data_IF_095020981714
#
_entry.id   IF_095020981714
#
_cell.length_a   1.000
_cell.length_b   1.000
_cell.length_c   1.000
_cell.angle_alpha   90.00
_cell.angle_beta   90.00
_cell.angle_gamma   90.00
#
_symmetry.space_group_name_H-M   'P 1'
#
loop_
_entity.id
_entity.type
_entity.pdbx_description
1 polymer ?
#
# COMPACT_ATOMS: atom_id res chain seq x y z
N UNK A 1 -12.51 -4.46 -10.59
CA UNK A 1 -10.89 -3.66 -10.98
C UNK A 1 -10.71 -2.87 -12.26
N UNK A 2 -10.47 -1.91 -12.28
CA UNK A 2 -11.15 -1.11 -13.27
C UNK A 2 -9.98 -1.64 -14.96
N UNK A 3 -10.67 -2.38 -15.78
CA UNK A 3 -10.06 -3.38 -17.30
C UNK A 3 -9.25 -2.30 -18.28
N UNK A 4 -8.53 -2.00 -17.62
CA UNK A 4 -7.58 -0.90 -18.30
C UNK A 4 -6.29 -1.09 -18.19
N UNK A 5 -5.65 -2.12 -18.60
CA UNK A 5 -4.39 -2.54 -18.02
C UNK A 5 -3.10 -1.44 -17.17
N UNK A 6 -2.02 -1.55 -16.59
CA UNK A 6 -1.02 -0.83 -15.86
C UNK A 6 -0.35 -0.45 -17.43
N UNK A 7 -0.09 -1.17 -18.30
CA UNK A 7 0.25 -0.67 -19.56
C UNK A 7 -0.71 0.49 -19.96
N UNK A 8 -1.44 0.61 -20.23
CA UNK A 8 -2.88 1.55 -20.55
C UNK A 8 -3.29 2.67 -20.05
N UNK A 9 -2.82 2.13 -18.12
CA UNK A 9 -2.63 3.30 -17.26
C UNK A 9 -1.40 4.45 -17.76
N UNK A 10 -0.38 4.13 -18.03
CA UNK A 10 0.80 4.68 -18.40
C UNK A 10 1.07 4.86 -19.69
N UNK A 11 -0.27 4.59 -20.62
CA UNK A 11 0.00 4.71 -22.32
C UNK A 11 1.23 4.62 -22.86
N UNK A 12 1.60 3.37 -22.20
CA UNK A 12 2.78 2.75 -23.16
C UNK A 12 2.09 1.24 -23.67
N UNK A 13 2.80 0.49 -24.97
CA UNK A 13 3.01 -0.37 -25.25
C UNK A 13 3.44 -1.53 -24.33
N UNK A 14 2.61 -3.10 -24.33
CA UNK A 14 3.19 -4.37 -23.65
C UNK A 14 4.97 -4.40 -23.88
N UNK A 15 5.23 -4.10 -25.13
CA UNK A 15 6.66 -3.78 -25.31
C UNK A 15 7.12 -2.95 -24.82
N UNK A 16 7.29 -1.93 -24.08
CA UNK A 16 7.70 -0.88 -24.09
C UNK A 16 8.71 -1.32 -23.08
N UNK A 17 10.06 -0.66 -23.51
CA UNK A 17 11.28 -0.74 -22.49
C UNK A 17 11.18 0.60 -20.96
N UNK A 18 11.85 -0.42 -20.00
CA UNK A 18 12.12 0.43 -19.17
C UNK A 18 12.13 1.86 -18.53
N UNK A 19 13.03 2.61 -20.02
CA UNK A 19 12.98 3.85 -19.87
C UNK A 19 11.56 5.18 -20.69
N UNK A 20 10.96 3.96 -21.36
CA UNK A 20 9.69 4.58 -22.00
C UNK A 20 8.72 4.73 -20.99
N UNK A 21 8.64 3.22 -20.16
CA UNK A 21 7.81 3.75 -19.14
C UNK A 21 7.91 4.87 -18.22
N UNK A 22 9.58 5.10 -17.54
CA UNK A 22 9.71 5.86 -16.57
C UNK A 22 9.72 7.32 -17.41
N UNK A 23 9.75 7.11 -19.00
CA UNK A 23 9.48 8.98 -19.15
C UNK A 23 7.97 8.96 -19.47
N UNK A 24 7.56 8.20 -19.70
CA UNK A 24 5.64 8.20 -19.06
C UNK A 24 5.19 8.44 -17.58
N UNK A 25 6.03 7.60 -16.96
CA UNK A 25 5.57 7.76 -15.29
C UNK A 25 6.15 9.72 -15.69
N UNK A 26 6.92 10.15 -15.36
CA UNK A 26 7.61 11.54 -15.25
C UNK A 26 6.44 12.34 -16.18
N UNK A 27 5.91 12.41 -17.20
CA UNK A 27 5.03 12.69 -17.77
C UNK A 27 3.77 13.20 -17.26
N UNK A 28 2.90 11.88 -16.93
CA UNK A 28 1.75 12.17 -16.36
C UNK A 28 1.61 12.31 -14.96
N UNK A 29 2.96 11.87 -13.90
CA UNK A 29 3.04 12.47 -12.32
C UNK A 29 3.78 13.83 -12.71
N UNK A 30 4.05 14.81 -13.43
CA UNK A 30 3.91 16.47 -13.38
C UNK A 30 2.65 16.97 -13.72
N UNK A 31 1.64 16.11 -14.81
CA UNK A 31 0.38 16.53 -15.04
C UNK A 31 -0.76 16.24 -14.13
N UNK A 32 -0.75 15.00 -13.18
CA UNK A 32 -1.62 14.95 -12.09
C UNK A 32 -0.96 15.09 -11.25
N UNK A 33 0.33 16.08 -10.69
CA UNK A 33 0.82 16.70 -9.45
C UNK A 33 -0.08 17.35 -8.58
N UNK A 34 -0.49 16.78 -7.15
CA UNK A 34 -1.21 17.61 -6.47
C UNK A 34 -0.97 19.51 -6.37
N UNK A 35 -0.25 19.40 -6.17
CA UNK A 35 0.55 21.37 -6.10
C UNK A 35 -0.36 21.91 -7.53
N UNK A 36 -0.10 21.30 -8.79
CA UNK A 36 -0.27 21.91 -9.85
C UNK A 36 -1.95 21.14 -10.86
N UNK A 37 -2.15 20.55 -10.24
CA UNK A 37 -3.68 19.91 -10.08
C UNK A 37 -4.40 19.41 -9.12
N UNK A 38 -5.90 20.28 -8.91
CA UNK A 38 -6.09 20.49 -7.42
C UNK A 38 -7.71 19.44 -7.59
N UNK A 39 -7.75 18.87 -8.95
CA UNK A 39 -8.88 18.12 -9.72
C UNK A 39 -9.07 17.22 -8.19
N UNK A 40 -9.95 16.64 -7.87
CA UNK A 40 -10.42 15.52 -6.95
C UNK A 40 -10.03 14.33 -7.64
N UNK A 41 -10.06 14.24 -9.10
CA UNK A 41 -10.04 13.34 -9.92
C UNK A 41 -8.69 12.78 -10.43
N UNK A 42 -7.98 14.05 -9.76
CA UNK A 42 -6.74 13.86 -9.72
C UNK A 42 -5.45 13.00 -9.08
N UNK A 43 -5.77 12.62 -7.73
CA UNK A 43 -5.62 11.84 -6.65
C UNK A 43 -6.23 10.65 -6.90
N UNK A 44 -7.05 10.19 -7.43
CA UNK A 44 -7.73 8.95 -7.81
C UNK A 44 -6.59 8.35 -9.20
N UNK A 45 -5.98 9.46 -10.21
CA UNK A 45 -5.66 8.75 -11.35
C UNK A 45 -3.90 9.25 -10.84
N UNK A 46 -3.62 10.02 -10.44
CA UNK A 46 -1.88 9.76 -9.76
C UNK A 46 -1.72 8.25 -8.95
N UNK A 47 -2.87 8.19 -8.61
CA UNK A 47 -2.45 6.27 -7.19
C UNK A 47 -2.45 4.97 -8.86
N UNK A 48 -3.47 5.34 -9.18
CA UNK A 48 -3.61 4.28 -10.33
C UNK A 48 -2.07 4.41 -10.98
N UNK A 49 -1.57 5.72 -11.91
CA UNK A 49 -0.39 5.82 -12.28
C UNK A 49 0.91 5.95 -11.53
N UNK A 50 1.02 5.26 -9.99
CA UNK A 50 2.14 4.73 -9.32
C UNK A 50 2.19 3.42 -9.00
N UNK A 51 1.31 2.88 -9.07
CA UNK A 51 0.44 1.50 -8.93
C UNK A 51 1.07 0.82 -10.29
N UNK A 52 1.07 1.50 -11.47
CA UNK A 52 1.01 0.86 -12.43
C UNK A 52 2.92 0.90 -12.86
N UNK A 53 3.22 2.01 -12.35
CA UNK A 53 4.69 1.98 -12.15
C UNK A 53 5.65 1.11 -11.46
N UNK A 54 4.87 0.85 -10.39
CA UNK A 54 5.30 0.53 -9.28
C UNK A 54 5.54 -1.17 -9.80
N UNK A 55 4.57 -1.84 -10.25
CA UNK A 55 4.12 -3.28 -11.10
C UNK A 55 5.05 -3.22 -12.11
N UNK A 56 5.30 -2.34 -13.07
CA UNK A 56 5.84 -2.34 -14.21
C UNK A 56 7.73 -1.75 -14.12
N UNK A 57 8.28 -0.77 -13.25
CA UNK A 57 9.31 -0.62 -13.13
C UNK A 57 10.37 -1.80 -12.86
N UNK A 58 9.93 -2.98 -11.71
CA UNK A 58 10.57 -4.17 -11.53
C UNK A 58 10.32 -5.10 -12.39
N UNK A 59 11.28 -6.03 -12.78
CA UNK A 59 11.28 -6.76 -13.96
C UNK A 59 10.84 -7.94 -13.49
N UNK A 60 10.72 -8.28 -11.78
CA UNK A 60 10.35 -9.20 -11.39
C UNK A 60 8.76 -9.39 -11.18
N UNK A 61 8.53 -8.22 -10.63
CA UNK A 61 7.28 -7.66 -10.93
C UNK A 61 6.20 -7.55 -11.86
N UNK A 62 6.94 -7.18 -13.11
CA UNK A 62 6.35 -7.02 -14.50
C UNK A 62 5.99 -7.99 -14.79
N UNK A 63 6.97 -9.13 -15.01
CA UNK A 63 7.06 -10.60 -15.30
C UNK A 63 5.44 -11.57 -14.38
N UNK A 64 5.47 -11.07 -13.31
CA UNK A 64 4.56 -11.86 -12.38
C UNK A 64 2.88 -10.89 -13.12
N UNK A 65 3.24 -9.90 -12.88
CA UNK A 65 1.92 -9.30 -13.67
C UNK A 65 1.38 -9.69 -15.31
N UNK A 66 2.49 -9.54 -16.04
CA UNK A 66 2.44 -10.57 -17.15
C UNK A 66 1.73 -12.09 -17.29
N UNK A 67 2.03 -12.28 -16.35
CA UNK A 67 1.52 -13.87 -16.23
C UNK A 67 0.22 -14.19 -15.93
N UNK A 68 -0.29 -13.59 -14.78
CA UNK A 68 -1.48 -13.05 -14.25
C UNK A 68 -2.26 -13.20 -14.99
N UNK A 69 -2.06 -11.61 -16.00
CA UNK A 69 -2.94 -11.01 -16.88
C UNK A 69 -3.20 -12.04 -18.37
N UNK A 70 -2.09 -13.02 -18.09
CA UNK A 70 -2.72 -14.21 -19.55
C UNK A 70 -3.85 -14.96 -18.86
N UNK A 71 -3.16 -15.23 -17.31
CA UNK A 71 -3.92 -16.45 -17.05
C UNK A 71 -5.93 -16.14 -16.46
N UNK A 72 -6.00 -14.71 -16.63
CA UNK A 72 -7.53 -14.19 -16.81
C UNK A 72 -7.93 -13.93 -18.28
N UNK A 73 -7.33 -14.23 -19.45
CA UNK A 73 -7.73 -14.22 -20.81
C UNK A 73 -8.39 -15.66 -21.12
N UNK A 74 -7.77 -16.82 -19.59
CA UNK A 74 -7.91 -18.18 -20.01
C UNK A 74 -9.35 -18.75 -19.27
N UNK A 75 -9.83 -17.52 -18.70
CA UNK A 75 -11.09 -18.17 -18.00
C UNK A 75 -12.48 -17.36 -18.53
N UNK A 76 -12.41 -16.73 -19.19
CA UNK A 76 -13.42 -16.15 -20.17
C UNK A 76 -13.88 -16.88 -21.20
N UNK A 77 -13.55 -18.11 -21.66
CA UNK A 77 -13.84 -19.13 -22.57
C UNK A 77 -14.81 -19.88 -22.35
N UNK A 78 -15.00 -20.02 -21.14
CA UNK A 78 -15.91 -21.56 -20.82
C UNK A 78 -16.92 -21.11 -19.98
N UNK A 79 -18.00 -19.90 -19.88
CA UNK A 79 -19.08 -19.81 -19.31
C UNK A 79 -20.45 -18.69 -19.77
N UNK A 80 -20.90 -19.30 -21.04
CA UNK A 80 -21.97 -19.10 -21.30
C UNK A 80 -23.27 -20.67 -21.18
N UNK A 81 -24.21 -20.62 -20.48
CA UNK A 81 -25.28 -21.56 -20.44
C UNK A 81 -24.58 -22.72 -19.41
N UNK A 82 -25.73 -22.56 -18.06
CA UNK A 82 -27.04 -22.45 -17.51
C UNK A 82 -27.29 -22.35 -16.26
N UNK A 83 -27.83 -21.81 -15.46
CA UNK A 83 -29.61 -21.63 -14.59
C UNK A 83 -29.08 -22.60 -13.09
N UNK A 84 -29.15 -21.57 -12.47
CA UNK A 84 -30.45 -21.52 -10.83
C UNK A 84 -30.06 -22.72 -10.32
N UNK A 85 -29.84 -22.27 -8.63
CA UNK A 85 -30.69 -22.65 -7.86
C UNK A 85 -29.83 -24.45 -6.96
N UNK A 86 -29.25 -23.98 -5.76
CA UNK A 86 -29.75 -24.57 -4.79
C UNK A 86 -29.34 -24.04 -3.18
N UNK A 87 -30.20 -23.87 -2.59
CA UNK A 87 -29.56 -23.04 -1.19
C UNK A 87 -29.11 -24.68 -0.28
N UNK A 88 -28.79 -24.10 0.78
CA UNK A 88 -28.92 -24.48 2.30
C UNK A 88 -27.85 -26.16 2.32
N UNK A 89 -27.61 -25.95 4.27
CA UNK A 89 -26.87 -26.83 4.97
C UNK A 89 -25.91 -27.54 5.22
N UNK A 90 -24.65 -26.97 5.69
CA UNK A 90 -24.18 -27.38 6.92
C UNK A 90 -23.91 -29.17 7.38
N UNK A 91 -22.19 -28.83 7.77
CA UNK A 91 -21.63 -29.30 8.89
C UNK A 91 -20.97 -30.72 8.81
N UNK A 92 -19.64 -30.58 8.50
CA UNK A 92 -18.77 -31.37 9.60
C UNK A 92 -18.31 -32.48 9.38
N UNK A 93 -16.91 -32.98 9.29
CA UNK A 93 -16.16 -33.35 10.81
C UNK A 93 -14.60 -33.14 10.22
N UNK A 94 -13.82 -32.76 11.34
CA UNK A 94 -12.94 -33.45 12.13
C UNK A 94 -12.14 -34.34 10.91
N UNK A 95 -10.54 -34.41 11.69
CA UNK A 95 -9.71 -33.81 12.76
C UNK A 95 -8.37 -34.46 12.49
N UNK A 96 -6.90 -33.49 12.68
CA UNK A 96 -5.83 -34.18 13.15
C UNK A 96 -5.04 -32.96 13.49
N UNK A 97 -4.80 -32.80 15.09
CA UNK A 97 -3.87 -31.99 16.05
C UNK A 97 -2.56 -32.62 16.05
N UNK A 98 -1.60 -32.08 16.77
CA UNK A 98 -0.34 -32.44 17.64
C UNK A 98 1.08 -31.91 16.58
N UNK A 99 2.28 -31.33 17.22
CA UNK A 99 2.46 -30.67 18.41
C UNK A 99 3.16 -29.58 18.36
N UNK A 100 3.35 -28.73 19.43
CA UNK A 100 3.96 -27.32 20.33
C UNK A 100 5.32 -28.03 20.54
N UNK A 101 6.41 -27.85 20.67
CA UNK A 101 6.89 -27.78 22.11
C UNK A 101 7.15 -26.24 22.47
N UNK A 102 6.60 -26.53 23.89
CA UNK A 102 6.75 -25.02 24.76
C UNK A 102 8.07 -25.40 25.49
N UNK A 103 8.96 -24.02 25.79
CA UNK A 103 9.57 -24.17 26.67
C UNK A 103 8.85 -22.97 27.74
N UNK A 104 8.49 -23.18 29.02
CA UNK A 104 7.95 -22.26 29.89
C UNK A 104 9.12 -21.44 30.75
N UNK A 105 8.47 -20.16 31.07
CA UNK A 105 8.25 -19.40 31.97
C UNK A 105 9.62 -18.38 32.29
N UNK A 106 8.62 -17.19 31.58
CA UNK A 106 8.50 -16.29 33.31
C UNK A 106 7.10 -15.14 32.29
N UNK A 107 6.60 -14.83 34.13
CA UNK A 107 6.13 -13.36 34.50
C UNK A 107 5.28 -12.99 33.75
N UNK A 108 4.17 -12.71 33.32
CA UNK A 108 3.52 -12.16 33.99
C UNK A 108 3.19 -10.49 34.28
N UNK A 109 3.96 -9.73 33.55
CA UNK A 109 4.23 -8.19 33.55
C UNK A 109 4.57 -7.78 31.96
N UNK A 110 5.54 -8.57 31.22
CA UNK A 110 5.42 -8.28 30.07
C UNK A 110 4.60 -7.71 28.79
N UNK A 111 3.56 -7.84 29.09
CA UNK A 111 2.50 -7.83 27.99
C UNK A 111 1.47 -6.36 28.63
N UNK A 112 2.00 -5.60 29.97
CA UNK A 112 1.15 -4.68 29.85
C UNK A 112 2.51 -3.86 30.10
N UNK A 113 4.11 -4.00 29.73
CA UNK A 113 5.29 -2.95 29.65
C UNK A 113 4.95 -2.67 28.02
N UNK A 114 5.18 -3.82 27.58
CA UNK A 114 4.75 -3.69 25.78
C UNK A 114 3.61 -2.59 25.63
N UNK A 115 2.62 -2.88 25.90
CA UNK A 115 1.12 -1.65 25.67
C UNK A 115 1.89 -0.75 26.08
N UNK A 116 2.40 0.10 26.78
CA UNK A 116 3.33 1.04 27.62
C UNK A 116 4.05 1.77 27.12
N UNK A 117 4.85 0.84 26.09
CA UNK A 117 5.91 1.21 25.13
C UNK A 117 5.30 1.73 23.40
N UNK A 118 4.27 0.70 23.15
CA UNK A 118 3.19 1.27 21.86
C UNK A 118 2.56 2.50 21.75
N UNK A 119 2.95 3.37 21.35
CA UNK A 119 2.53 4.50 21.05
C UNK A 119 0.72 4.10 20.89
N UNK A 120 -0.48 4.50 21.26
CA UNK A 120 -1.66 5.00 21.22
C UNK A 120 -1.84 4.51 19.60
N UNK A 121 -1.09 5.37 18.85
CA UNK A 121 -1.98 5.28 17.31
C UNK A 121 -0.40 4.62 16.19
N UNK A 122 -1.28 3.41 15.62
CA UNK A 122 -0.83 2.70 14.57
C UNK A 122 -0.27 3.75 13.83
N UNK A 123 0.56 3.80 12.96
CA UNK A 123 1.40 4.87 11.77
C UNK A 123 1.62 3.61 10.82
N UNK A 124 0.89 4.35 9.72
CA UNK A 124 1.29 3.32 8.55
C UNK A 124 1.52 4.44 7.34
N UNK A 125 1.87 3.53 6.19
CA UNK A 125 2.23 4.84 5.11
C UNK A 125 1.76 3.71 4.05
N UNK A 126 1.33 4.44 3.20
CA UNK A 126 1.10 3.93 1.99
C UNK A 126 1.69 3.58 0.66
N UNK A 127 2.39 3.02 0.24
CA UNK A 127 3.65 3.09 -0.54
C UNK A 127 2.88 3.58 -1.96
N UNK A 128 1.43 2.95 -2.53
CA UNK A 128 1.23 3.53 -3.37
C UNK A 128 0.77 5.13 -3.87
N UNK A 129 0.36 5.39 -2.28
CA UNK A 129 0.55 7.00 -2.46
C UNK A 129 1.17 7.92 -1.92
N UNK A 130 2.87 7.10 -1.25
CA UNK A 130 3.74 7.84 -0.82
C UNK A 130 4.80 8.83 -1.88
N UNK A 131 4.49 9.94 -2.45
CA UNK A 131 5.61 10.52 -3.40
C UNK A 131 6.72 11.03 -2.69
N UNK A 132 6.92 10.53 -1.57
CA UNK A 132 8.47 11.06 -0.48
C UNK A 132 8.80 12.27 -0.84
N UNK A 133 8.10 13.53 -0.72
CA UNK A 133 8.37 14.54 -0.82
C UNK A 133 9.42 15.54 0.09
N UNK A 134 9.30 14.61 1.56
CA UNK A 134 9.82 14.51 2.57
C UNK A 134 9.11 15.75 3.59
N UNK A 135 8.17 16.11 3.06
CA UNK A 135 7.45 16.93 4.18
C UNK A 135 7.16 16.17 5.82
N UNK A 136 6.90 14.85 5.82
CA UNK A 136 6.71 14.19 6.56
C UNK A 136 8.26 13.66 8.04
N UNK A 137 9.23 13.72 7.23
CA UNK A 137 10.80 13.71 7.00
C UNK A 137 11.15 14.92 7.96
N UNK A 138 10.90 16.14 7.01
CA UNK A 138 11.07 17.30 7.90
C UNK A 138 10.47 18.03 9.23
N UNK A 139 8.95 17.37 8.96
CA UNK A 139 8.27 17.69 10.42
C UNK A 139 8.73 16.86 11.49
N UNK A 140 8.68 15.48 11.29
CA UNK A 140 8.84 14.14 12.44
C UNK A 140 10.04 13.90 12.18
N UNK A 141 11.56 13.82 12.14
CA UNK A 141 12.45 13.51 11.73
C UNK A 141 12.96 12.03 12.07
N UNK A 142 12.19 12.04 13.25
CA UNK A 142 12.47 10.85 14.19
C UNK A 142 11.30 9.43 14.32
N UNK A 143 10.78 10.19 13.76
CA UNK A 143 9.21 9.31 13.06
C UNK A 143 9.11 8.74 11.60
N UNK A 144 9.61 9.83 10.95
CA UNK A 144 9.56 9.59 9.06
C UNK A 144 10.46 9.54 8.73
N UNK A 145 11.30 8.58 8.00
CA UNK A 145 12.57 8.51 7.00
C UNK A 145 11.85 8.20 5.81
N UNK A 146 12.94 8.57 4.81
CA UNK A 146 12.94 8.35 3.73
C UNK A 146 13.77 8.04 3.15
N UNK A 147 13.81 6.82 2.56
CA UNK A 147 15.13 5.71 1.86
C UNK A 147 15.69 7.03 0.30
N UNK A 148 16.59 7.41 0.88
CA UNK A 148 16.96 7.96 -0.38
C UNK A 148 18.21 7.45 -1.32
N UNK A 149 18.55 6.29 -0.56
CA UNK A 149 18.70 5.03 -1.34
C UNK A 149 18.46 4.35 -2.53
N UNK A 150 16.85 4.99 -2.72
CA UNK A 150 16.18 4.78 -3.95
C UNK A 150 15.76 6.14 -4.60
N UNK A 151 17.34 5.78 -6.14
CA UNK A 151 17.07 7.30 -6.92
C UNK A 151 16.12 6.73 -7.51
N UNK A 152 14.63 6.16 -7.37
CA UNK A 152 13.46 6.61 -8.16
C UNK A 152 12.29 6.22 -7.18
N UNK A 153 11.58 6.91 -6.95
CA UNK A 153 10.10 6.80 -6.04
C UNK A 153 10.46 6.09 -4.45
N UNK A 154 11.28 7.39 -4.64
CA UNK A 154 11.69 6.70 -2.74
C UNK A 154 10.21 6.00 -1.72
N UNK A 155 10.53 5.48 -0.76
CA UNK A 155 9.14 5.74 -0.22
C UNK A 155 9.40 5.96 1.16
N UNK A 156 8.79 7.20 2.23
CA UNK A 156 8.92 7.09 3.60
C UNK A 156 8.52 6.29 4.42
N UNK A 157 8.93 5.76 5.44
CA UNK A 157 8.84 4.81 6.48
C UNK A 157 8.61 5.13 7.04
N UNK A 158 7.79 4.22 8.18
CA UNK A 158 8.14 4.73 10.06
C UNK A 158 9.38 4.28 11.08
N UNK A 159 9.92 4.60 11.33
CA UNK A 159 11.21 4.28 12.11
C UNK A 159 10.88 3.96 13.45
N UNK A 160 9.96 5.11 14.41
CA UNK A 160 9.27 5.02 15.95
C UNK A 160 8.22 6.35 15.76
N UNK A 161 6.97 5.08 16.70
CA UNK A 161 5.48 5.73 16.12
C UNK A 161 5.67 6.93 17.53
N UNK A 162 6.37 6.56 18.48
CA UNK A 162 6.67 7.32 20.03
C UNK A 162 8.05 8.06 19.74
N UNK A 163 8.86 8.42 19.12
CA UNK A 163 9.57 9.59 18.64
C UNK A 163 9.54 10.75 19.03
N UNK A 164 8.50 11.43 18.60
CA UNK A 164 7.65 12.72 18.90
C UNK A 164 6.61 12.88 19.14
N UNK A 165 6.18 14.06 19.50
CA UNK A 165 4.76 14.44 20.02
C UNK A 165 3.83 13.91 19.06
N UNK A 166 2.29 13.66 19.62
CA UNK A 166 1.37 13.66 18.95
C UNK A 166 1.06 14.65 17.60
N UNK A 167 0.97 16.24 18.27
CA UNK A 167 0.84 17.07 17.54
C UNK A 167 1.60 17.38 16.12
N UNK A 168 2.76 16.68 16.16
CA UNK A 168 3.79 16.90 14.76
C UNK A 168 3.27 16.17 14.40
N UNK A 169 3.23 14.65 15.01
CA UNK A 169 3.10 13.30 13.59
C UNK A 169 1.39 13.78 13.31
N UNK A 170 0.71 14.25 13.94
CA UNK A 170 -0.53 14.63 12.98
C UNK A 170 0.10 15.74 11.89
N UNK A 171 0.60 17.05 12.36
CA UNK A 171 1.12 17.31 11.49
C UNK A 171 1.32 17.03 10.28
N UNK A 172 2.94 16.23 10.32
CA UNK A 172 3.37 15.80 9.12
C UNK A 172 2.36 14.75 8.59
N UNK A 173 1.30 14.38 8.98
CA UNK A 173 0.08 13.59 8.41
C UNK A 173 -0.91 14.23 7.59
N UNK A 174 -0.98 15.68 8.28
CA UNK A 174 -1.72 16.91 7.55
C UNK A 174 -0.84 17.43 6.70
N UNK A 175 0.17 17.50 6.30
CA UNK A 175 1.08 18.23 5.84
C UNK A 175 1.39 17.31 4.35
N UNK A 176 0.73 16.02 4.51
CA UNK A 176 0.86 14.93 3.35
C UNK A 176 -0.05 15.45 2.09
N UNK A 177 0.29 15.51 1.00
CA UNK A 177 -0.49 16.42 0.06
C UNK A 177 -1.25 15.04 -0.58
N UNK A 178 -0.57 13.75 -0.69
CA UNK A 178 -1.33 12.27 -1.21
C UNK A 178 -1.86 11.78 0.22
N UNK A 179 -1.98 11.91 1.04
CA UNK A 179 -2.59 11.33 2.44
C UNK A 179 -1.98 10.04 2.32
N UNK A 180 -0.74 9.88 2.28
CA UNK A 180 -0.43 8.87 2.06
C UNK A 180 0.08 8.27 3.95
N UNK A 181 -0.20 8.77 4.93
CA UNK A 181 0.34 8.40 6.37
C UNK A 181 -1.24 8.42 6.72
N UNK A 182 -1.23 6.93 6.83
CA UNK A 182 -2.40 6.48 8.09
C UNK A 182 -2.26 6.58 9.39
N UNK A 183 -2.88 7.26 10.33
CA UNK A 183 -2.69 6.62 11.86
C UNK A 183 -4.16 6.36 12.37
N UNK A 184 -3.99 5.24 13.10
CA UNK A 184 -5.06 4.24 13.18
C UNK A 184 -4.67 3.76 14.67
N UNK A 185 -6.24 3.97 15.86
CA UNK A 185 -6.10 3.80 17.02
C UNK A 185 -5.89 2.32 17.34
N UNK A 186 -5.23 2.35 17.88
CA UNK A 186 -4.37 0.57 18.30
C UNK A 186 -5.87 0.35 19.12
N UNK A 187 -6.78 1.12 19.97
CA UNK A 187 -7.36 0.19 21.06
C UNK A 187 -8.87 -0.12 20.31
N UNK A 188 -9.48 1.72 19.83
CA UNK A 188 -10.16 1.22 18.89
C UNK A 188 -10.70 0.86 17.74
N UNK A 189 -9.33 0.09 16.63
CA UNK A 189 -9.05 0.03 15.46
C UNK A 189 -9.51 1.10 14.74
N UNK A 190 -9.84 2.05 14.70
CA UNK A 190 -10.64 3.41 13.87
C UNK A 190 -9.15 3.88 13.21
N UNK A 191 -9.35 3.98 12.28
CA UNK A 191 -8.72 5.67 11.71
C UNK A 191 -8.78 7.20 11.40
N UNK A 192 -7.96 6.94 12.15
CA UNK A 192 -7.82 8.57 12.52
C UNK A 192 -7.32 9.43 11.86
N UNK A 193 -6.53 9.36 10.78
CA UNK A 193 -5.81 9.98 9.46
C UNK A 193 -5.65 9.17 8.67
N UNK A 194 -5.89 8.98 7.49
CA UNK A 194 -6.69 10.70 6.67
C UNK A 194 -7.56 10.53 6.81
#
# INVERSE_FOLDING_TARGET
>A
MDSRGYYAILGVSQDANFQEIKKSYRKLAKKYHPDRNKSPHAEETIKKINEAFETLSDRRKRKQYDRESSNIFDLNDSNNEEKEENLSDQKQTNSHKFAKPESENNLGYDNLLLDTIRSRFHILIEPSLCLAFGGCESIAPKVFVVHKSKHINPKARVESETADTLDRIVMAAQACPTKAIKMIDRYSGNQIYP
#
